data_IF_285987076267
#
_entry.id   IF_285987076267
#
_cell.length_a   1.000
_cell.length_b   1.000
_cell.length_c   1.000
_cell.angle_alpha   90.00
_cell.angle_beta   90.00
_cell.angle_gamma   90.00
#
_symmetry.space_group_name_H-M   'P 1'
#
loop_
_entity.id
_entity.type
_entity.pdbx_description
1 polymer ?
#
# COMPACT_ATOMS: atom_id res chain seq x y z
N UNK A 1 -17.64 4.43 12.09
CA UNK A 1 -16.06 4.57 11.88
C UNK A 1 -15.30 3.10 11.44
N UNK A 2 -14.71 3.08 10.37
CA UNK A 2 -14.28 2.42 9.36
C UNK A 2 -12.92 1.67 10.52
N UNK A 3 -13.35 0.12 10.82
CA UNK A 3 -11.86 -0.45 11.45
C UNK A 3 -11.15 -0.42 10.74
N UNK A 4 -10.70 -0.55 9.55
CA UNK A 4 -9.68 -1.14 9.02
C UNK A 4 -9.00 -0.15 8.98
N UNK A 5 -9.24 1.40 9.30
CA UNK A 5 -8.69 2.44 9.23
C UNK A 5 -7.60 2.49 10.61
N UNK A 6 -7.86 1.92 11.42
CA UNK A 6 -7.36 1.43 12.82
C UNK A 6 -6.22 0.34 12.24
N UNK A 7 -6.62 -0.23 11.53
CA UNK A 7 -5.59 -1.59 10.87
C UNK A 7 -4.46 -1.06 10.86
N UNK A 8 -4.69 -0.30 9.35
CA UNK A 8 -3.90 0.20 8.63
C UNK A 8 -2.72 1.36 9.23
N UNK A 9 -2.76 2.00 9.79
CA UNK A 9 -1.88 2.59 11.26
C UNK A 9 -2.70 3.74 12.39
N UNK A 10 -2.37 1.87 13.50
CA UNK A 10 -2.83 2.63 14.62
C UNK A 10 -1.97 3.67 15.58
N UNK A 11 -1.36 4.37 14.86
CA UNK A 11 -0.40 5.80 15.30
C UNK A 11 -1.00 6.94 14.73
N UNK A 12 -1.47 6.91 13.76
CA UNK A 12 -1.83 7.97 13.08
C UNK A 12 -3.40 8.14 13.05
N UNK A 13 -4.27 7.12 13.43
CA UNK A 13 -5.40 6.74 13.59
C UNK A 13 -5.75 7.60 15.10
N UNK A 14 -5.26 7.33 15.90
CA UNK A 14 -5.50 7.60 17.16
C UNK A 14 -5.27 9.31 17.10
N UNK A 15 -4.23 9.75 16.37
CA UNK A 15 -3.90 11.01 16.58
C UNK A 15 -5.05 11.85 15.39
N UNK A 16 -6.05 11.37 14.97
CA UNK A 16 -6.93 12.04 13.95
C UNK A 16 -8.21 11.89 14.29
N UNK A 17 -8.26 11.37 15.43
CA UNK A 17 -10.07 11.22 15.69
C UNK A 17 -10.46 12.25 16.38
N UNK A 18 -9.90 12.88 17.08
CA UNK A 18 -10.58 14.69 17.62
C UNK A 18 -10.53 15.46 16.08
N UNK A 19 -10.28 15.14 15.21
CA UNK A 19 -10.39 15.87 14.26
C UNK A 19 -11.49 15.48 13.49
N UNK A 20 -11.30 14.46 13.11
CA UNK A 20 -12.48 13.25 12.26
C UNK A 20 -13.91 13.35 13.01
N UNK A 21 -13.95 13.78 14.85
CA UNK A 21 -15.11 13.86 15.06
C UNK A 21 -15.04 15.33 14.73
N UNK A 22 -14.67 16.29 15.08
CA UNK A 22 -14.88 17.98 14.39
C UNK A 22 -15.51 17.95 13.39
N UNK A 23 -15.07 17.24 12.35
CA UNK A 23 -15.86 17.31 11.27
C UNK A 23 -17.48 16.87 10.89
N UNK A 24 -17.52 15.33 11.68
CA UNK A 24 -18.53 14.92 11.79
C UNK A 24 -19.87 16.13 12.36
N UNK A 25 -19.25 16.48 13.71
CA UNK A 25 -19.70 17.55 14.77
C UNK A 25 -20.27 18.72 13.74
N UNK A 26 -19.32 19.33 13.00
CA UNK A 26 -19.28 20.40 11.92
C UNK A 26 -20.31 20.02 10.71
N UNK A 27 -20.84 19.20 10.22
CA UNK A 27 -22.00 18.08 9.53
C UNK A 27 -23.10 18.12 10.18
N UNK A 28 -23.27 18.01 11.20
CA UNK A 28 -24.15 17.29 11.95
C UNK A 28 -25.03 19.06 12.34
N UNK A 29 -24.00 19.91 12.77
CA UNK A 29 -24.88 21.72 12.99
C UNK A 29 -24.69 22.70 11.99
N UNK A 30 -24.12 22.10 10.43
CA UNK A 30 -24.22 22.81 9.26
C UNK A 30 -25.83 22.78 9.31
N UNK A 31 -26.47 22.43 9.29
CA UNK A 31 -28.50 22.47 8.85
C UNK A 31 -28.50 22.00 7.72
N UNK A 32 -27.76 21.19 6.93
CA UNK A 32 -27.86 20.49 6.19
C UNK A 32 -28.57 18.90 6.10
N UNK A 33 -30.06 18.52 6.31
CA UNK A 33 -30.48 17.29 6.78
C UNK A 33 -29.65 16.35 5.55
N UNK A 34 -30.00 16.72 4.39
CA UNK A 34 -29.41 15.60 3.34
C UNK A 34 -27.81 15.29 3.58
N UNK A 35 -26.98 15.88 3.45
CA UNK A 35 -25.36 16.05 4.21
C UNK A 35 -25.40 14.53 5.12
N UNK A 36 -26.06 15.58 6.39
CA UNK A 36 -26.40 14.69 7.63
C UNK A 36 -26.95 13.35 7.41
N UNK A 37 -27.88 12.86 6.84
CA UNK A 37 -28.47 11.61 6.77
C UNK A 37 -27.42 10.92 5.73
N UNK A 38 -27.17 11.50 4.79
CA UNK A 38 -26.06 10.16 3.89
C UNK A 38 -24.28 10.55 4.66
N UNK A 39 -23.89 11.02 5.73
CA UNK A 39 -23.10 10.87 6.64
C UNK A 39 -23.50 9.69 7.20
N UNK A 40 -24.63 9.75 8.02
CA UNK A 40 -25.16 8.56 8.90
C UNK A 40 -25.35 7.34 8.07
N UNK A 41 -25.91 7.40 6.88
CA UNK A 41 -26.19 6.45 6.20
C UNK A 41 -24.62 5.49 5.70
N UNK A 42 -23.25 6.42 5.48
CA UNK A 42 -21.74 5.87 5.30
C UNK A 42 -21.06 5.41 6.60
N UNK A 43 -21.54 5.86 7.92
CA UNK A 43 -21.43 5.41 9.09
C UNK A 43 -22.30 3.81 9.10
N UNK A 44 -23.23 3.86 8.57
CA UNK A 44 -23.97 2.49 8.64
C UNK A 44 -22.96 1.44 7.71
N UNK A 45 -22.97 1.95 6.68
CA UNK A 45 -22.36 0.98 5.66
C UNK A 45 -20.38 1.96 4.80
N UNK A 46 -19.32 1.82 5.84
CA UNK A 46 -18.60 2.62 5.13
C UNK A 46 -18.04 1.86 4.18
N UNK A 47 -18.09 0.92 3.68
CA UNK A 47 -17.80 0.27 2.34
C UNK A 47 -18.80 0.31 1.62
N UNK A 48 -19.86 1.17 1.50
CA UNK A 48 -20.68 1.74 0.23
C UNK A 48 -19.95 2.64 -0.63
N UNK A 49 -19.37 2.17 -1.71
CA UNK A 49 -19.07 3.77 -3.24
C UNK A 49 -20.21 4.37 -2.71
N UNK A 50 -21.53 4.09 -3.71
CA UNK A 50 -22.35 5.43 -3.60
C UNK A 50 -22.52 6.16 -2.55
N UNK A 51 -22.48 5.67 -1.20
CA UNK A 51 -22.46 7.13 0.26
C UNK A 51 -21.84 7.73 0.45
N UNK A 52 -20.27 7.46 0.04
CA UNK A 52 -18.83 7.94 -0.13
C UNK A 52 -19.27 8.87 -1.50
N UNK A 53 -19.62 8.60 -2.65
CA UNK A 53 -19.92 9.44 -3.79
C UNK A 53 -21.12 10.53 -3.15
N UNK A 54 -22.05 10.29 -2.43
CA UNK A 54 -23.13 11.10 -2.34
C UNK A 54 -22.63 11.78 -1.10
N UNK A 55 -21.91 11.59 -0.05
CA UNK A 55 -21.10 12.58 0.80
C UNK A 55 -20.49 13.90 0.41
N UNK A 56 -19.57 12.86 -0.30
CA UNK A 56 -18.50 14.17 -1.21
C UNK A 56 -19.34 14.93 -2.05
N UNK A 57 -20.77 14.63 -2.82
CA UNK A 57 -21.39 15.75 -3.97
C UNK A 57 -21.91 16.19 -2.80
N UNK A 58 -22.11 16.41 -1.71
CA UNK A 58 -23.41 16.96 -0.84
C UNK A 58 -22.34 17.81 0.00
N UNK A 59 -21.12 17.51 0.60
CA UNK A 59 -20.25 18.02 1.62
C UNK A 59 -19.34 19.14 0.63
N UNK A 60 -19.12 19.02 -0.73
CA UNK A 60 -18.95 19.91 -1.65
C UNK A 60 -19.83 20.97 -2.15
N UNK A 61 -21.26 20.65 -2.36
CA UNK A 61 -22.13 21.74 -2.65
C UNK A 61 -22.57 22.67 -1.20
N UNK A 62 -22.31 21.88 0.11
CA UNK A 62 -22.58 22.69 1.04
C UNK A 62 -21.15 23.48 1.14
N UNK A 63 -20.03 23.29 0.77
CA UNK A 63 -18.46 24.01 1.11
C UNK A 63 -18.72 25.35 0.13
N UNK A 64 -19.02 24.94 -0.93
CA UNK A 64 -18.98 25.66 -2.75
C UNK A 64 -20.29 26.77 -1.88
N UNK A 65 -21.48 26.67 -1.34
CA UNK A 65 -22.55 27.36 -1.07
C UNK A 65 -22.21 28.86 -0.04
N UNK A 66 -22.95 30.11 -0.18
CA UNK A 66 -22.43 31.08 0.54
C UNK A 66 -23.29 30.63 1.82
N UNK A 67 -22.41 30.98 2.81
CA UNK A 67 -23.05 31.01 4.65
C UNK A 67 -22.27 30.58 5.34
N UNK A 68 -22.22 31.25 7.01
CA UNK A 68 -21.86 30.54 7.37
C UNK A 68 -21.47 28.90 7.91
N UNK A 69 -22.64 28.43 7.80
CA UNK A 69 -22.59 26.69 7.70
C UNK A 69 -21.48 26.14 7.23
N UNK A 70 -21.31 26.63 6.16
CA UNK A 70 -20.29 26.62 4.78
C UNK A 70 -18.93 27.04 5.46
N UNK A 71 -18.69 27.96 5.93
CA UNK A 71 -17.46 27.76 6.81
C UNK A 71 -16.83 27.09 7.88
N UNK A 72 -17.79 27.23 8.74
CA UNK A 72 -17.85 26.15 9.58
C UNK A 72 -17.12 24.64 9.22
N UNK A 73 -18.07 24.09 8.19
CA UNK A 73 -17.62 22.94 7.69
C UNK A 73 -15.92 22.67 7.01
N UNK A 74 -16.20 23.82 6.18
CA UNK A 74 -14.77 24.00 5.38
C UNK A 74 -13.38 24.16 6.56
N UNK A 75 -13.62 25.46 7.50
CA UNK A 75 -12.67 24.84 8.74
C UNK A 75 -12.20 23.75 9.16
N UNK A 76 -13.19 22.91 9.53
CA UNK A 76 -12.91 21.57 10.48
C UNK A 76 -12.06 20.72 9.22
N UNK A 77 -12.50 20.95 7.85
CA UNK A 77 -12.21 20.08 6.88
C UNK A 77 -11.06 20.42 6.52
N UNK A 78 -10.56 21.75 6.57
CA UNK A 78 -8.99 22.39 6.52
C UNK A 78 -8.02 21.90 7.69
N UNK A 79 -8.67 21.87 8.94
CA UNK A 79 -7.54 21.53 10.52
C UNK A 79 -7.84 20.24 10.23
N UNK A 80 -8.47 19.12 9.82
CA UNK A 80 -7.94 17.80 9.50
C UNK A 80 -7.44 17.70 8.53
N UNK A 81 -7.27 18.32 7.26
CA UNK A 81 -6.02 18.06 5.74
C UNK A 81 -4.40 19.02 6.38
N UNK A 82 -4.47 19.75 7.18
CA UNK A 82 -3.39 20.07 7.19
C UNK A 82 -2.82 19.66 8.56
N UNK A 83 -2.99 18.59 9.22
CA UNK A 83 -2.91 17.90 10.13
C UNK A 83 -3.21 16.45 10.96
N UNK A 84 -3.77 15.75 9.75
CA UNK A 84 -3.77 14.23 9.49
C UNK A 84 -2.48 14.21 8.42
N UNK A 85 -2.52 12.85 8.26
CA UNK A 85 -1.73 12.51 7.24
C UNK A 85 -2.34 11.38 6.91
N UNK A 86 -3.61 10.89 7.60
CA UNK A 86 -4.44 9.62 6.64
C UNK A 86 -5.65 10.77 6.14
N UNK A 87 -5.76 9.89 4.72
CA UNK A 87 -6.70 10.42 3.80
C UNK A 87 -7.57 8.96 3.70
N UNK A 88 -8.49 9.44 2.58
CA UNK A 88 -9.27 7.71 2.80
C UNK A 88 -9.48 8.17 0.69
N UNK A 89 -9.29 6.77 -0.23
CA UNK A 89 -9.47 6.57 -1.38
C UNK A 89 -10.84 5.86 -1.91
N UNK A 90 -11.37 6.00 -2.44
CA UNK A 90 -12.77 4.98 -3.12
C UNK A 90 -12.98 5.65 -4.33
N UNK A 91 -12.09 5.03 -5.06
CA UNK A 91 -12.44 4.97 -7.11
C UNK A 91 -14.00 5.00 -7.52
N UNK A 92 -14.63 5.06 -8.15
CA UNK A 92 -15.49 5.49 -9.14
C UNK A 92 -16.38 3.91 -9.26
N UNK A 93 -15.33 3.19 -9.60
CA UNK A 93 -15.24 1.97 -10.24
C UNK A 93 -14.57 0.91 -9.39
N UNK A 94 -14.87 1.09 -7.62
CA UNK A 94 -14.65 0.17 -6.75
C UNK A 94 -15.87 -0.96 -6.69
N UNK A 95 -15.74 -2.05 -6.53
CA UNK A 95 -16.48 -3.59 -6.53
C UNK A 95 -16.25 -4.11 -4.97
N UNK A 96 -16.85 -3.92 -4.00
CA UNK A 96 -17.19 -4.74 -3.10
C UNK A 96 -16.82 -6.16 -3.11
N UNK A 97 -17.47 -6.53 -4.08
CA UNK A 97 -17.95 -8.48 -4.50
C UNK A 97 -16.45 -8.95 -5.05
N UNK A 98 -15.74 -7.82 -5.50
CA UNK A 98 -14.56 -8.54 -6.01
C UNK A 98 -13.75 -9.65 -4.36
N UNK A 99 -13.44 -10.68 -5.16
CA UNK A 99 -12.47 -12.04 -4.85
C UNK A 99 -11.13 -12.13 -5.51
N UNK A 100 -10.71 -13.03 -4.67
CA UNK A 100 -9.03 -13.11 -5.10
C UNK A 100 -8.77 -14.26 -5.73
N UNK A 101 -8.38 -14.78 -6.72
CA UNK A 101 -8.39 -15.85 -7.14
C UNK A 101 -6.98 -17.31 -6.24
N UNK A 102 -7.45 -18.03 -6.07
CA UNK A 102 -6.27 -18.77 -5.52
C UNK A 102 -5.00 -19.22 -6.72
N UNK A 103 -5.36 -18.91 -8.22
CA UNK A 103 -4.32 -19.43 -9.09
C UNK A 103 -2.67 -18.40 -8.90
N UNK A 104 -2.54 -17.74 -8.24
CA UNK A 104 -1.43 -17.38 -7.76
C UNK A 104 -0.25 -18.30 -7.77
N UNK A 105 -0.51 -19.39 -7.17
CA UNK A 105 0.58 -20.50 -7.29
C UNK A 105 0.79 -21.07 -8.49
N UNK A 106 0.04 -20.97 -9.39
CA UNK A 106 0.27 -21.38 -10.91
C UNK A 106 0.77 -19.83 -11.75
N UNK A 107 0.72 -19.16 -11.60
CA UNK A 107 1.43 -17.76 -12.72
C UNK A 107 3.11 -18.36 -13.04
N UNK A 108 3.45 -17.67 -13.98
CA UNK A 108 4.79 -17.95 -13.92
C UNK A 108 6.17 -17.58 -13.50
N UNK A 109 6.77 -18.48 -13.43
CA UNK A 109 7.88 -18.25 -13.24
C UNK A 109 8.85 -16.66 -13.33
N UNK A 110 9.11 -15.84 -12.62
CA UNK A 110 10.16 -14.89 -13.22
C UNK A 110 10.85 -15.37 -13.99
N UNK A 111 11.84 -14.55 -14.98
CA UNK A 111 12.91 -15.12 -15.66
C UNK A 111 14.17 -14.62 -14.54
N UNK A 112 15.16 -15.49 -15.04
CA UNK A 112 16.10 -15.26 -13.81
C UNK A 112 17.06 -14.25 -14.61
N UNK A 113 17.26 -13.12 -12.96
CA UNK A 113 18.40 -11.96 -12.98
C UNK A 113 19.03 -12.01 -13.56
N UNK A 114 19.31 -11.52 -14.53
CA UNK A 114 20.78 -11.07 -15.62
C UNK A 114 22.10 -11.19 -14.46
N UNK A 115 23.38 -11.88 -15.32
CA UNK A 115 24.90 -11.80 -14.30
C UNK A 115 25.59 -10.46 -14.28
N UNK A 116 24.66 -9.32 -14.50
CA UNK A 116 25.75 -7.87 -14.39
C UNK A 116 25.92 -7.80 -13.04
N UNK A 117 26.40 -6.84 -12.39
CA UNK A 117 26.69 -5.99 -11.41
C UNK A 117 25.67 -5.22 -11.17
N UNK A 118 24.25 -5.69 -10.46
CA UNK A 118 22.98 -4.64 -10.13
C UNK A 118 23.24 -3.41 -9.13
N UNK A 119 22.61 -2.34 -10.07
CA UNK A 119 22.57 -0.31 -9.49
C UNK A 119 21.20 -0.50 -8.30
N UNK A 120 20.74 -1.62 -8.32
CA UNK A 120 19.85 -2.10 -6.82
C UNK A 120 19.67 -3.13 -5.85
N UNK A 121 19.83 -3.61 -5.25
CA UNK A 121 19.37 -4.59 -3.84
C UNK A 121 18.01 -4.11 -3.66
N UNK A 122 17.21 -5.25 -3.85
CA UNK A 122 15.70 -5.14 -3.12
C UNK A 122 15.48 -6.30 -2.00
N UNK A 123 15.69 -5.60 -0.56
CA UNK A 123 15.06 -6.52 0.31
C UNK A 123 14.06 -6.37 0.61
N UNK A 124 13.27 -7.37 0.78
CA UNK A 124 11.96 -7.77 1.45
C UNK A 124 12.14 -8.72 2.68
N UNK A 125 11.81 -8.24 3.92
CA UNK A 125 11.69 -8.93 4.93
C UNK A 125 10.37 -9.80 4.90
N UNK A 126 10.09 -10.99 5.37
CA UNK A 126 9.09 -11.75 5.29
C UNK A 126 8.55 -12.81 6.06
N UNK A 127 7.73 -13.06 6.98
CA UNK A 127 7.24 -14.39 7.50
C UNK A 127 5.87 -14.88 7.65
N UNK A 128 5.47 -15.90 7.19
CA UNK A 128 4.04 -16.26 6.84
C UNK A 128 4.21 -17.46 7.82
N UNK A 129 3.25 -17.71 8.79
CA UNK A 129 2.85 -18.91 9.57
C UNK A 129 1.64 -18.98 9.54
N UNK A 130 1.02 -18.68 8.88
CA UNK A 130 -0.66 -18.20 8.82
C UNK A 130 -1.27 -19.40 7.34
N UNK A 131 -2.20 -20.47 7.55
CA UNK A 131 -2.22 -21.48 6.64
C UNK A 131 -3.64 -20.40 5.56
N UNK A 132 -4.18 -19.62 5.66
CA UNK A 132 -4.86 -18.70 4.99
C UNK A 132 -4.64 -18.30 3.37
N UNK A 133 -3.07 -18.10 3.34
CA UNK A 133 -1.95 -17.58 2.23
C UNK A 133 -2.54 -16.36 1.73
N UNK A 134 -3.43 -15.67 2.63
CA UNK A 134 -3.07 -14.28 2.38
C UNK A 134 -1.92 -13.74 1.71
N UNK A 135 -1.07 -13.54 3.34
CA UNK A 135 0.14 -12.87 2.86
C UNK A 135 1.39 -13.20 2.11
N UNK A 136 1.16 -15.16 2.03
CA UNK A 136 2.01 -15.38 0.55
C UNK A 136 1.66 -14.97 -0.83
N UNK A 137 0.33 -14.68 -0.95
CA UNK A 137 -0.35 -14.45 -2.41
C UNK A 137 0.10 -12.58 -2.09
N UNK A 138 0.50 -11.71 -1.11
CA UNK A 138 0.51 -10.47 -2.06
C UNK A 138 2.13 -10.62 -1.41
N UNK A 139 2.97 -11.52 -0.68
CA UNK A 139 4.30 -11.75 -1.44
C UNK A 139 4.50 -11.86 -3.02
N UNK A 140 3.64 -12.95 -3.76
CA UNK A 140 4.03 -13.54 -5.20
C UNK A 140 3.46 -12.18 -5.79
N UNK A 141 2.23 -11.39 -5.31
CA UNK A 141 2.23 -10.60 -6.31
C UNK A 141 2.88 -9.56 -6.24
N UNK A 142 4.01 -8.80 -4.88
CA UNK A 142 4.86 -7.94 -4.84
C UNK A 142 6.16 -8.83 -5.95
N UNK A 143 6.69 -9.78 -5.86
CA UNK A 143 7.57 -10.37 -6.71
C UNK A 143 6.97 -10.48 -7.62
N UNK A 144 6.02 -10.87 -8.17
CA UNK A 144 5.65 -10.69 -9.83
C UNK A 144 5.78 -9.20 -10.45
N UNK A 145 5.28 -7.74 -9.64
CA UNK A 145 5.53 -6.70 -10.25
C UNK A 145 6.76 -6.65 -9.96
N UNK A 146 7.49 -6.95 -9.48
CA UNK A 146 8.93 -6.57 -9.43
C UNK A 146 9.90 -7.02 -10.73
N UNK A 147 9.15 -8.46 -11.11
CA UNK A 147 9.60 -9.04 -12.00
C UNK A 147 9.10 -8.34 -13.60
N UNK A 148 8.30 -7.39 -13.58
CA UNK A 148 7.25 -6.64 -14.75
C UNK A 148 7.96 -5.21 -14.30
N UNK A 149 9.11 -5.46 -14.62
CA UNK A 149 9.53 -3.60 -14.87
C UNK A 149 9.96 -3.15 -15.95
N UNK A 150 10.23 -1.49 -16.22
CA UNK A 150 10.37 -1.02 -17.36
C UNK A 150 11.60 -1.26 -17.34
N UNK A 151 13.01 -1.13 -16.83
CA UNK A 151 14.32 -1.66 -17.00
C UNK A 151 14.57 -2.92 -17.16
N UNK A 152 15.76 -3.41 -17.58
CA UNK A 152 16.69 -4.62 -17.38
C UNK A 152 16.82 -5.42 -16.17
N UNK A 153 16.46 -6.90 -15.78
CA UNK A 153 16.25 -7.43 -14.97
C UNK A 153 17.58 -7.49 -14.20
N UNK A 154 18.84 -7.73 -14.96
CA UNK A 154 20.17 -7.33 -14.19
C UNK A 154 20.56 -5.81 -13.25
N UNK A 155 19.49 -4.91 -13.59
CA UNK A 155 19.85 -3.79 -12.83
C UNK A 155 19.85 -3.92 -11.69
N UNK A 156 18.70 -5.04 -11.24
CA UNK A 156 18.34 -5.15 -9.66
C UNK A 156 18.82 -6.36 -9.17
N UNK A 157 18.94 -6.66 -8.16
CA UNK A 157 18.39 -7.88 -7.59
C UNK A 157 17.52 -7.89 -6.30
N UNK A 158 16.71 -9.41 -5.99
CA UNK A 158 15.29 -9.28 -4.99
C UNK A 158 16.18 -10.38 -4.47
N UNK A 159 16.01 -9.90 -3.29
CA UNK A 159 16.55 -10.93 -1.78
C UNK A 159 15.31 -10.57 -0.76
N UNK A 160 14.47 -12.03 -0.73
CA UNK A 160 14.07 -12.15 0.15
C UNK A 160 14.66 -13.16 1.72
N UNK A 161 14.41 -12.26 2.86
CA UNK A 161 14.58 -12.94 3.65
C UNK A 161 13.40 -13.43 4.09
N UNK A 162 13.38 -14.80 4.55
CA UNK A 162 12.44 -15.01 5.55
C UNK A 162 12.97 -15.73 6.87
N UNK A 163 11.68 -14.89 7.88
CA UNK A 163 12.54 -15.10 9.25
C UNK A 163 11.94 -15.94 9.83
N UNK A 164 11.85 -17.15 10.22
CA UNK A 164 11.22 -17.94 11.09
C UNK A 164 11.51 -18.95 11.77
N UNK A 165 10.96 -19.96 12.11
CA UNK A 165 11.56 -21.18 12.90
C UNK A 165 11.99 -22.54 11.82
N UNK A 166 11.34 -22.22 10.61
CA UNK A 166 11.67 -22.89 9.38
C UNK A 166 11.22 -22.35 8.50
N UNK A 167 12.10 -23.17 7.24
CA UNK A 167 11.63 -22.04 5.66
C UNK A 167 10.89 -22.56 4.71
N UNK A 168 9.84 -21.83 4.98
CA UNK A 168 8.23 -22.62 4.53
C UNK A 168 8.15 -22.21 3.14
N UNK A 169 8.80 -21.00 3.38
CA UNK A 169 8.41 -20.37 1.79
C UNK A 169 9.10 -20.19 0.45
N UNK A 170 10.71 -21.20 0.64
CA UNK A 170 11.74 -21.16 -0.21
C UNK A 170 11.05 -21.40 -1.67
N UNK A 171 10.42 -22.18 -1.88
CA UNK A 171 9.86 -22.90 -3.34
C UNK A 171 9.08 -21.49 -4.05
N UNK A 172 8.19 -21.07 -3.14
CA UNK A 172 7.49 -19.66 -3.43
C UNK A 172 8.63 -18.49 -3.61
N UNK A 173 9.45 -18.34 -3.33
CA UNK A 173 10.57 -17.34 -3.40
C UNK A 173 11.56 -17.47 -3.97
N UNK A 174 12.50 -19.00 -4.81
CA UNK A 174 13.05 -19.07 -5.70
C UNK A 174 12.48 -19.40 -6.87
N UNK A 175 10.52 -19.35 -7.19
CA UNK A 175 10.39 -18.78 -8.20
C UNK A 175 10.08 -17.72 -8.52
N UNK A 176 10.14 -16.52 -8.20
CA UNK A 176 10.16 -15.18 -8.53
C UNK A 176 11.52 -13.83 -7.96
N UNK A 177 11.76 -14.58 -7.21
CA UNK A 177 13.09 -13.79 -6.36
C UNK A 177 14.35 -13.95 -6.84
N UNK A 178 15.55 -13.68 -6.76
CA UNK A 178 16.72 -14.04 -6.96
C UNK A 178 17.52 -14.89 -6.39
N UNK A 179 16.97 -14.61 -5.28
CA UNK A 179 17.62 -14.85 -3.44
C UNK A 179 16.56 -15.67 -2.35
N UNK A 180 16.48 -16.06 -1.74
CA UNK A 180 16.02 -16.52 -0.81
C UNK A 180 17.20 -16.81 0.77
N UNK A 181 17.20 -16.07 1.12
CA UNK A 181 17.65 -15.98 2.50
C UNK A 181 16.69 -16.62 3.65
N UNK A 182 17.28 -17.71 4.54
CA UNK A 182 16.21 -17.93 5.69
C UNK A 182 16.87 -17.65 6.52
N UNK A 183 16.68 -16.75 8.04
CA UNK A 183 17.18 -16.50 9.30
C UNK A 183 16.30 -16.69 10.34
N UNK A 184 16.89 -17.74 11.11
CA UNK A 184 15.86 -18.54 11.98
C UNK A 184 15.81 -17.80 13.39
N UNK A 185 14.74 -17.66 13.42
CA UNK A 185 13.72 -16.58 14.48
C UNK A 185 12.65 -17.48 14.71
N UNK A 186 12.15 -17.62 16.49
CA UNK A 186 11.09 -18.26 16.46
C UNK A 186 10.09 -17.20 17.34
N UNK A 187 10.82 -15.93 17.81
CA UNK A 187 10.32 -14.67 18.66
C UNK A 187 9.29 -14.04 17.71
N UNK A 188 9.25 -12.33 18.22
CA UNK A 188 8.25 -11.97 17.70
C UNK A 188 9.42 -11.25 16.05
N UNK A 189 8.28 -11.09 15.12
CA UNK A 189 9.01 -10.39 13.83
C UNK A 189 9.63 -9.08 13.78
N UNK A 190 11.23 -8.93 13.44
CA UNK A 190 11.55 -8.62 14.10
C UNK A 190 12.59 -7.53 12.19
N UNK A 191 11.52 -6.82 11.67
CA UNK A 191 11.38 -6.43 10.62
C UNK A 191 13.17 -5.68 9.97
N UNK A 192 13.16 -4.90 11.03
CA UNK A 192 14.86 -4.20 10.91
C UNK A 192 16.10 -5.03 10.45
N UNK A 193 16.27 -6.28 11.79
CA UNK A 193 17.03 -7.11 11.64
C UNK A 193 17.16 -8.23 10.65
N UNK A 194 15.75 -8.67 9.89
CA UNK A 194 15.03 -9.39 8.69
C UNK A 194 16.26 -8.74 7.87
N UNK A 195 16.07 -7.06 7.47
CA UNK A 195 16.31 -6.13 6.61
C UNK A 195 18.23 -6.46 6.46
N UNK A 196 18.85 -6.26 7.57
CA UNK A 196 20.17 -6.23 8.03
C UNK A 196 20.34 -7.37 7.48
N UNK A 197 20.06 -8.44 7.90
CA UNK A 197 20.92 -9.95 7.24
C UNK A 197 20.55 -9.74 5.86
N UNK A 198 19.50 -9.82 5.34
CA UNK A 198 19.58 -9.51 3.84
C UNK A 198 20.29 -8.57 2.97
N UNK A 199 20.82 -7.18 3.59
CA UNK A 199 21.53 -6.60 3.16
C UNK A 199 23.17 -6.97 3.26
N UNK A 200 23.23 -8.07 4.41
CA UNK A 200 24.41 -8.54 4.95
C UNK A 200 25.07 -9.32 4.22
N UNK A 201 24.45 -10.32 4.43
CA UNK A 201 24.46 -11.55 3.52
C UNK A 201 24.00 -12.19 1.79
N UNK A 202 23.50 -11.07 1.32
CA UNK A 202 23.17 -11.24 -0.35
C UNK A 202 24.17 -11.39 -1.28
N UNK A 203 23.75 -12.45 -2.22
CA UNK A 203 24.76 -13.00 -3.52
C UNK A 203 24.87 -11.90 -3.88
N UNK A 204 24.47 -10.97 -4.14
CA UNK A 204 24.71 -9.11 -5.42
C UNK A 204 24.71 -8.37 -4.76
N UNK A 205 25.16 -8.06 -3.93
CA UNK A 205 25.50 -6.36 -3.49
C UNK A 205 25.25 -5.55 -4.50
N UNK A 206 24.86 -4.16 -3.88
CA UNK A 206 24.62 -2.51 -4.65
C UNK A 206 25.00 -2.01 -4.27
N UNK A 207 25.33 -0.75 -5.14
CA UNK A 207 25.14 0.57 -4.07
C UNK A 207 24.34 0.99 -3.31
N UNK A 208 22.68 0.58 -4.22
CA UNK A 208 21.27 0.91 -3.87
C UNK A 208 20.55 -0.23 -3.19
N UNK A 209 20.52 0.14 -1.97
CA UNK A 209 19.78 -0.83 -1.07
C UNK A 209 18.00 -0.12 -1.19
N UNK A 210 16.85 -1.10 -1.66
CA UNK A 210 15.50 -0.70 -1.38
C UNK A 210 15.32 -1.82 -0.49
N UNK A 211 14.38 -1.20 0.62
CA UNK A 211 13.89 -2.02 1.60
C UNK A 211 11.95 -1.95 1.29
N UNK A 212 11.48 -2.99 0.71
CA UNK A 212 10.44 -3.11 0.48
C UNK A 212 9.01 -4.02 1.10
N UNK A 213 7.93 -3.67 1.44
CA UNK A 213 7.30 -4.85 2.17
C UNK A 213 6.83 -5.98 1.11
N UNK A 214 6.57 -7.25 1.57
CA UNK A 214 6.13 -7.98 1.18
C UNK A 214 4.50 -8.13 0.54
N UNK A 215 4.15 -6.85 0.67
CA UNK A 215 2.88 -6.63 0.45
C UNK A 215 2.32 -5.56 -0.80
N UNK A 216 3.84 -4.75 -0.66
CA UNK A 216 3.49 -3.70 -2.06
C UNK A 216 3.73 -4.02 -3.22
N UNK A 217 2.38 -3.60 -3.74
CA UNK A 217 2.15 -3.67 -5.16
C UNK A 217 2.77 -2.47 -6.03
N UNK A 218 3.91 -2.69 -6.63
CA UNK A 218 4.78 -1.57 -7.41
C UNK A 218 4.03 -1.27 -8.81
N UNK A 219 4.01 -0.26 -9.35
CA UNK A 219 4.26 0.06 -10.89
C UNK A 219 5.81 -0.52 -11.54
N UNK A 220 5.31 -0.36 -13.29
CA UNK A 220 6.55 -1.14 -13.94
C UNK A 220 7.68 -0.05 -13.86
N UNK A 221 7.35 1.32 -13.36
CA UNK A 221 8.51 2.41 -13.73
C UNK A 221 9.27 2.04 -12.06
N UNK A 222 8.70 1.92 -11.02
CA UNK A 222 9.46 1.93 -9.90
C UNK A 222 10.53 1.42 -9.75
N UNK A 223 11.23 0.50 -10.51
CA UNK A 223 12.93 0.73 -9.96
C UNK A 223 13.90 1.69 -10.49
N UNK A 224 13.26 1.97 -11.68
CA UNK A 224 14.18 2.58 -12.95
C UNK A 224 14.21 4.16 -12.08
N UNK A 225 12.97 4.51 -11.86
CA UNK A 225 12.61 5.72 -10.94
C UNK A 225 13.44 6.08 -10.08
N UNK A 226 13.63 5.18 -8.79
CA UNK A 226 13.94 5.25 -7.50
C UNK A 226 15.67 4.99 -8.05
N UNK A 227 16.35 4.19 -8.73
CA UNK A 227 17.61 4.23 -9.22
C UNK A 227 18.17 5.78 -9.70
N UNK A 228 17.22 6.20 -10.48
CA UNK A 228 17.89 7.56 -11.40
C UNK A 228 17.71 8.71 -10.43
N UNK A 229 16.95 8.60 -9.24
CA UNK A 229 17.08 9.77 -7.87
C UNK A 229 18.54 9.65 -7.59
N UNK A 230 19.13 8.87 -6.79
CA UNK A 230 20.93 8.95 -6.92
C UNK A 230 21.76 9.15 -7.83
N UNK A 231 21.28 9.78 -9.43
CA UNK A 231 22.45 10.02 -9.92
C UNK A 231 22.89 11.43 -9.70
N UNK A 232 21.79 11.83 -9.01
CA UNK A 232 22.09 13.54 -8.01
C UNK A 232 23.31 13.30 -6.45
N UNK A 233 24.06 13.83 -7.30
CA UNK A 233 25.60 14.42 -5.57
C UNK A 233 24.06 15.11 -4.43
N UNK A 234 24.54 14.28 -3.82
CA UNK A 234 23.80 14.56 -1.58
C UNK A 234 22.62 13.65 -1.43
N UNK A 235 22.36 12.62 -2.54
CA UNK A 235 21.41 11.91 -2.38
C UNK A 235 21.78 10.61 -0.75
N UNK A 236 20.82 10.36 0.23
CA UNK A 236 21.96 9.53 1.06
C UNK A 236 20.74 8.64 1.42
N UNK A 237 19.34 8.79 1.44
CA UNK A 237 18.38 8.06 1.21
C UNK A 237 17.13 8.78 1.37
N UNK A 238 16.11 8.09 0.56
CA UNK A 238 14.47 8.46 0.21
C UNK A 238 13.33 7.29 0.30
N UNK A 239 11.95 8.07 0.70
CA UNK A 239 11.12 7.46 0.60
C UNK A 239 10.20 6.93 -0.57
N UNK A 240 10.24 6.14 -1.40
CA UNK A 240 9.95 5.65 -2.69
C UNK A 240 8.82 6.41 -3.09
N UNK A 241 7.61 6.55 -2.29
CA UNK A 241 6.22 6.69 -2.05
C UNK A 241 6.32 8.07 -1.01
N UNK A 242 5.13 9.07 -1.83
CA UNK A 242 4.82 10.61 -0.93
C UNK A 242 3.41 9.49 -0.60
N UNK A 243 2.73 8.58 -1.19
CA UNK A 243 1.10 8.31 -0.73
C UNK A 243 1.49 6.80 -0.69
N UNK A 244 0.83 6.41 0.31
CA UNK A 244 0.72 4.89 0.49
C UNK A 244 -0.96 4.96 0.57
N UNK A 245 -1.11 3.76 -0.29
CA UNK A 245 -2.85 3.41 -0.22
C UNK A 245 -2.87 1.80 0.06
N UNK A 246 -3.32 2.23 1.75
CA UNK A 246 -3.38 0.32 2.20
C UNK A 246 -4.78 -0.13 1.70
N UNK A 247 -4.87 -1.00 0.84
CA UNK A 247 -6.44 -1.45 0.39
C UNK A 247 -7.01 -2.42 1.16
N UNK A 248 -8.20 -2.29 0.76
CA UNK A 248 -8.96 -3.98 1.70
C UNK A 248 -8.89 -4.83 0.81
N UNK A 249 -9.49 -6.02 1.30
CA UNK A 249 -9.64 -7.10 0.15
C UNK A 249 -9.79 -7.25 -1.27
N UNK A 250 -11.11 -6.62 -1.27
CA UNK A 250 -11.79 -6.60 -2.74
C UNK A 250 -10.71 -5.73 -3.79
N UNK A 251 -10.34 -4.71 -3.45
CA UNK A 251 -9.20 -3.79 -4.05
C UNK A 251 -7.72 -4.61 -4.15
N UNK A 252 -7.42 -5.20 -3.08
CA UNK A 252 -6.37 -6.08 -3.50
C UNK A 252 -6.50 -6.99 -4.51
N UNK A 253 -7.71 -7.81 -4.48
CA UNK A 253 -8.20 -8.72 -5.29
C UNK A 253 -8.04 -7.72 -7.05
N UNK A 254 -8.83 -7.01 -7.16
CA UNK A 254 -8.74 -5.97 -8.67
C UNK A 254 -7.02 -5.40 -8.94
N UNK A 255 -6.42 -5.03 -7.70
CA UNK A 255 -5.23 -4.40 -7.68
C UNK A 255 -3.88 -5.43 -8.19
N UNK A 256 -4.01 -6.81 -8.10
CA UNK A 256 -3.35 -8.16 -7.96
C UNK A 256 -4.05 -8.38 -9.63
N UNK A 257 -5.52 -8.59 -9.98
CA UNK A 257 -5.67 -9.29 -11.39
C UNK A 257 -4.85 -7.71 -12.36
N UNK A 258 -4.88 -6.49 -11.84
CA UNK A 258 -4.59 -5.49 -12.72
C UNK A 258 -3.04 -5.63 -13.28
N UNK A 259 -2.05 -5.96 -12.08
CA UNK A 259 -0.99 -5.96 -12.38
C UNK A 259 -0.57 -7.23 -12.72
N UNK A 260 -0.91 -8.36 -11.69
CA UNK A 260 -0.58 -9.65 -11.90
C UNK A 260 -0.82 -10.15 -12.81
N UNK A 261 -1.92 -10.17 -13.38
CA UNK A 261 -3.02 -11.18 -14.54
C UNK A 261 -3.42 -10.42 -15.84
N UNK A 262 -3.54 -8.86 -15.68
CA UNK A 262 -3.58 -8.31 -16.68
C UNK A 262 -2.97 -7.55 -17.51
N UNK A 263 -1.01 -8.07 -16.89
CA UNK A 263 0.08 -7.25 -17.00
C UNK A 263 -0.10 -5.62 -17.15
N UNK A 264 -1.13 -4.98 -16.57
CA UNK A 264 -1.16 -3.79 -16.38
C UNK A 264 0.10 -2.79 -15.86
N UNK A 265 0.58 -1.94 -15.85
CA UNK A 265 1.71 -1.10 -15.97
C UNK A 265 1.77 -0.68 -14.47
N UNK A 266 0.51 0.01 -13.76
CA UNK A 266 -0.23 0.15 -12.46
C UNK A 266 -1.60 -0.23 -11.98
N UNK A 267 -1.59 -0.80 -10.48
CA UNK A 267 -3.39 -0.94 -10.39
C UNK A 267 -4.56 0.40 -10.66
N UNK A 268 -5.56 0.46 -11.32
CA UNK A 268 -6.40 1.15 -11.35
C UNK A 268 -6.65 2.06 -10.17
N UNK A 269 -6.49 3.10 -10.16
CA UNK A 269 -7.30 3.29 -8.90
C UNK A 269 -8.47 3.77 -8.79
N UNK A 270 -9.35 3.68 -10.08
CA UNK A 270 -10.56 4.22 -9.81
C UNK A 270 -11.05 3.08 -9.35
N UNK A 271 -10.64 1.63 -9.08
CA UNK A 271 -10.91 0.09 -8.61
C UNK A 271 -10.24 0.12 -7.21
N UNK A 272 -9.97 0.90 -6.41
CA UNK A 272 -9.30 1.00 -5.51
C UNK A 272 -10.27 1.70 -4.43
N UNK A 273 -10.63 0.60 -3.29
CA UNK A 273 -10.88 1.51 -1.98
C UNK A 273 -9.69 1.42 -0.94
N UNK A 274 -9.58 2.26 -0.25
CA UNK A 274 -8.31 2.25 0.58
C UNK A 274 -7.98 3.17 1.72
N UNK A 275 -6.95 3.51 2.97
CA UNK A 275 -6.85 4.39 3.45
C UNK A 275 -5.58 4.71 2.55
N UNK A 276 -5.53 6.45 2.78
CA UNK A 276 -3.80 6.88 2.07
C UNK A 276 -3.64 7.33 3.05
N UNK A 277 -1.89 6.93 3.24
CA UNK A 277 -0.84 7.95 4.43
C UNK A 277 -0.37 8.93 3.61
N UNK A 278 -0.32 10.03 3.94
CA UNK A 278 0.14 11.18 2.63
C UNK A 278 1.43 11.58 3.66
N UNK A 279 2.27 11.95 2.84
CA UNK A 279 4.06 12.05 3.11
C UNK A 279 4.12 11.17 4.10
N UNK A 280 5.03 9.99 3.96
CA UNK A 280 4.47 8.78 4.83
C UNK A 280 6.19 9.35 5.68
N UNK A 281 6.34 9.37 6.55
CA UNK A 281 7.45 9.59 7.64
C UNK A 281 8.76 9.22 7.08
N UNK A 282 9.62 9.52 6.92
CA UNK A 282 11.19 9.46 6.78
C UNK A 282 11.81 10.61 6.48
#
# INVERSE_FOLDING_TARGET
MDDGARGANPYYWHRTQGLLKAVVDAVGSCGDAELSAAVAALEADPGSAADWQRVRALAKAVIDGPGREAEGLARAAWDLLRRSRLGYHVGDAYDRTATTSDDWRRWEAAGPGGSGEPAAQVVIPFRNRDGDGHRSRNLAACLKALADQGVDRSTYHVTVVESDDEPRWRDLVEKYADEHVFAPHDGPFNKCWTVNVGVTTTARPAPLVCVLDADALVDRDFIGRNVARFDRDGSGGFLPFRDVVYVDEPATARAIADRCVADRAEADPDRLRGFVVHRAPG
#
